data_IF_575477337888
#
_entry.id   IF_575477337888
#
_cell.length_a   1.000
_cell.length_b   1.000
_cell.length_c   1.000
_cell.angle_alpha   90.00
_cell.angle_beta   90.00
_cell.angle_gamma   90.00
#
_symmetry.space_group_name_H-M   'P 1'
#
loop_
_entity.id
_entity.type
_entity.pdbx_description
1 polymer ?
#
# COMPACT_ATOMS: atom_id res chain seq x y z
N UNK A 1 16.30 12.82 2.04
CA UNK A 1 16.35 13.55 1.42
C UNK A 1 14.63 13.71 0.83
N UNK A 2 14.85 15.19 0.54
CA UNK A 2 13.19 15.98 0.38
C UNK A 2 13.52 16.57 -1.35
N UNK A 3 13.40 15.67 -1.91
CA UNK A 3 13.82 16.49 -3.90
C UNK A 3 12.39 15.82 -4.27
N UNK A 4 10.99 16.62 -3.80
CA UNK A 4 9.71 16.62 -4.14
C UNK A 4 9.88 17.09 -5.62
N UNK A 5 10.48 18.00 -6.40
CA UNK A 5 10.48 18.06 -7.64
C UNK A 5 10.93 16.75 -8.65
N UNK A 6 12.04 16.40 -8.40
CA UNK A 6 12.79 15.21 -9.01
C UNK A 6 11.37 13.60 -8.43
N UNK A 7 11.21 14.11 -7.25
CA UNK A 7 10.30 12.72 -7.05
C UNK A 7 8.34 13.00 -7.82
N UNK A 8 8.47 14.01 -8.18
CA UNK A 8 6.97 14.14 -8.42
C UNK A 8 7.07 14.12 -10.40
N UNK A 9 8.62 14.86 -10.86
CA UNK A 9 8.81 14.17 -11.83
C UNK A 9 8.89 12.87 -12.27
N UNK A 10 9.64 11.86 -12.16
CA UNK A 10 9.47 10.87 -11.95
C UNK A 10 8.30 9.92 -11.98
N UNK A 11 7.81 10.08 -10.61
CA UNK A 11 6.39 9.67 -10.73
C UNK A 11 5.74 9.72 -11.61
N UNK A 12 5.28 10.82 -12.54
CA UNK A 12 4.53 11.57 -13.70
C UNK A 12 4.76 10.49 -14.69
N UNK A 13 6.65 10.42 -14.66
CA UNK A 13 7.05 9.50 -16.00
C UNK A 13 6.75 8.36 -15.98
N UNK A 14 6.37 7.69 -14.83
CA UNK A 14 6.38 6.32 -14.63
C UNK A 14 4.58 6.43 -14.39
N UNK A 15 3.73 6.82 -14.22
CA UNK A 15 2.34 7.32 -14.13
C UNK A 15 1.75 7.01 -15.95
N UNK A 16 2.86 7.33 -16.78
CA UNK A 16 2.20 7.44 -18.33
C UNK A 16 2.59 6.34 -18.59
N UNK A 17 3.17 5.32 -18.13
CA UNK A 17 3.43 3.77 -19.01
C UNK A 17 2.66 2.87 -18.81
N UNK A 18 1.38 3.23 -17.87
CA UNK A 18 0.42 2.27 -17.65
C UNK A 18 -0.72 3.24 -16.63
N UNK A 19 -1.73 1.79 -16.40
CA UNK A 19 -3.18 2.30 -16.04
C UNK A 19 -3.20 1.37 -14.66
N UNK A 20 -3.67 2.27 -13.73
CA UNK A 20 -4.22 1.39 -12.36
C UNK A 20 -5.22 0.40 -12.55
N UNK A 21 -5.01 -0.85 -12.05
CA UNK A 21 -5.79 -2.42 -12.09
C UNK A 21 -7.21 -1.66 -11.42
N UNK A 22 -8.21 -2.20 -12.04
CA UNK A 22 -9.53 -2.06 -11.73
C UNK A 22 -10.04 -3.45 -11.21
N UNK A 23 -11.09 -3.27 -10.01
CA UNK A 23 -11.94 -4.27 -9.70
C UNK A 23 -11.02 -5.56 -9.62
N UNK A 24 -11.96 -6.70 -10.50
CA UNK A 24 -11.29 -7.96 -10.11
C UNK A 24 -9.69 -7.53 -10.97
N UNK A 25 -9.28 -7.05 -11.67
CA UNK A 25 -8.08 -7.13 -12.19
C UNK A 25 -6.95 -6.71 -10.85
N UNK A 26 -7.25 -5.74 -10.07
CA UNK A 26 -6.77 -5.21 -8.72
C UNK A 26 -6.46 -6.52 -8.05
N UNK A 27 -7.58 -7.28 -7.55
CA UNK A 27 -7.36 -8.50 -6.80
C UNK A 27 -6.73 -9.51 -7.07
N UNK A 28 -6.89 -9.60 -8.26
CA UNK A 28 -6.00 -11.10 -9.44
C UNK A 28 -4.93 -11.01 -9.84
N UNK A 29 -4.50 -9.46 -9.97
CA UNK A 29 -2.85 -9.79 -9.50
C UNK A 29 -1.99 -10.02 -8.65
N UNK A 30 -2.46 -10.37 -7.31
CA UNK A 30 -1.95 -10.71 -6.10
C UNK A 30 -2.14 -12.29 -5.99
N UNK A 31 -3.12 -12.66 -7.30
CA UNK A 31 -3.84 -14.21 -6.91
C UNK A 31 -3.07 -14.97 -8.09
N UNK A 32 -2.97 -14.35 -9.13
CA UNK A 32 -2.61 -14.83 -10.07
C UNK A 32 -1.72 -13.88 -11.01
N UNK A 33 -0.55 -14.86 -11.28
CA UNK A 33 0.61 -14.80 -11.82
C UNK A 33 0.73 -14.23 -13.03
N UNK A 34 -0.31 -15.17 -13.68
CA UNK A 34 -0.30 -14.69 -15.34
C UNK A 34 -0.85 -12.96 -15.34
N UNK A 35 -1.45 -12.48 -14.25
CA UNK A 35 -1.97 -11.14 -14.25
C UNK A 35 -1.02 -10.49 -14.20
N UNK A 36 -0.40 -9.18 -15.03
CA UNK A 36 0.34 -8.63 -14.66
C UNK A 36 0.22 -7.15 -13.93
N UNK A 37 -1.07 -6.80 -14.33
CA UNK A 37 -1.98 -6.04 -13.37
C UNK A 37 -1.12 -4.57 -13.61
N UNK A 38 -0.83 -3.61 -12.63
CA UNK A 38 -0.22 -2.57 -12.57
C UNK A 38 1.67 -2.64 -12.16
N UNK A 39 1.76 -3.56 -12.40
CA UNK A 39 3.38 -4.08 -12.11
C UNK A 39 4.31 -3.07 -12.83
N UNK A 40 4.84 -2.34 -12.48
CA UNK A 40 5.98 -1.54 -13.02
C UNK A 40 7.32 -2.60 -13.17
N UNK A 41 7.65 -3.16 -11.59
CA UNK A 41 9.00 -4.58 -11.60
C UNK A 41 8.29 -5.52 -10.34
N UNK A 42 8.54 -7.03 -10.45
CA UNK A 42 8.19 -7.99 -10.06
C UNK A 42 9.34 -8.85 -10.04
N UNK A 43 9.62 -8.94 -8.64
CA UNK A 43 10.98 -10.37 -8.26
C UNK A 43 10.03 -11.75 -9.20
N UNK A 44 10.90 -12.46 -9.31
CA UNK A 44 10.75 -14.23 -9.91
C UNK A 44 10.75 -14.74 -8.92
N UNK A 45 9.65 -15.19 -8.04
CA UNK A 45 9.70 -16.09 -6.57
C UNK A 45 9.61 -17.37 -6.74
N UNK A 46 10.35 -17.55 -7.85
CA UNK A 46 10.78 -19.41 -8.33
C UNK A 46 11.01 -19.93 -7.43
N UNK A 47 12.57 -19.73 -7.45
CA UNK A 47 13.42 -20.51 -5.93
C UNK A 47 12.91 -19.75 -4.76
N UNK A 48 11.79 -19.40 -4.13
CA UNK A 48 11.65 -18.69 -3.27
C UNK A 48 9.89 -18.88 -3.20
N UNK A 49 9.53 -20.28 -3.21
CA UNK A 49 8.06 -20.82 -3.51
C UNK A 49 7.72 -20.94 -2.07
N UNK A 50 6.96 -19.74 -1.58
CA UNK A 50 5.71 -19.96 -0.36
C UNK A 50 6.17 -19.27 0.88
N UNK A 51 7.71 -18.77 0.72
CA UNK A 51 8.75 -18.47 1.68
C UNK A 51 7.44 -17.37 2.09
N UNK A 52 7.55 -16.61 1.50
CA UNK A 52 7.24 -15.01 1.57
C UNK A 52 5.70 -15.28 2.73
N UNK A 53 4.74 -15.96 1.92
CA UNK A 53 3.33 -16.53 2.46
C UNK A 53 3.36 -17.06 3.88
N UNK A 54 4.62 -18.37 3.88
CA UNK A 54 4.96 -18.78 5.06
C UNK A 54 5.44 -17.74 6.00
N UNK A 55 5.97 -16.82 6.14
CA UNK A 55 6.46 -15.67 6.64
C UNK A 55 5.54 -14.79 7.54
N UNK A 56 4.76 -14.79 6.31
CA UNK A 56 3.03 -13.44 6.77
C UNK A 56 2.56 -14.52 7.36
N UNK A 57 2.10 -15.27 7.31
CA UNK A 57 1.27 -16.10 7.92
C UNK A 57 1.87 -16.58 9.32
N UNK A 58 2.71 -16.69 9.76
CA UNK A 58 3.31 -17.03 10.59
C UNK A 58 3.83 -16.12 11.62
N UNK A 59 4.07 -14.76 11.17
CA UNK A 59 4.86 -13.62 11.80
C UNK A 59 4.17 -11.88 11.48
N UNK A 60 2.84 -12.44 10.94
CA UNK A 60 2.75 -11.16 10.17
C UNK A 60 1.03 -10.84 10.35
N UNK A 61 0.73 -10.60 11.62
CA UNK A 61 -0.87 -10.59 11.60
C UNK A 61 -1.81 -9.40 11.07
N UNK A 62 -2.61 -9.03 10.54
CA UNK A 62 -2.52 -7.45 10.44
C UNK A 62 -3.81 -6.68 11.38
N UNK A 63 -3.10 -5.80 11.81
CA UNK A 63 -2.97 -4.99 13.22
C UNK A 63 -4.89 -4.49 13.19
N UNK A 64 -5.56 -5.23 14.20
CA UNK A 64 -7.38 -4.59 14.48
C UNK A 64 -7.31 -2.97 14.01
N UNK A 65 -6.47 -1.88 13.98
CA UNK A 65 -6.53 -0.45 13.70
C UNK A 65 -6.84 -0.49 12.45
N UNK A 66 -5.52 -1.30 12.00
CA UNK A 66 -5.81 -1.46 10.23
C UNK A 66 -6.59 -1.45 8.54
N UNK A 67 -7.93 -2.90 10.16
CA UNK A 67 -9.12 -2.73 9.33
C UNK A 67 -10.02 -1.45 9.68
N UNK A 68 -10.10 -0.56 10.36
CA UNK A 68 -10.87 0.89 11.05
C UNK A 68 -10.26 2.13 9.90
N UNK A 69 -8.75 1.53 9.00
CA UNK A 69 -8.93 2.77 8.05
C UNK A 69 -9.90 2.63 6.96
N UNK A 70 -10.26 1.30 6.68
CA UNK A 70 -10.88 1.20 5.41
C UNK A 70 -12.54 1.38 5.09
N UNK A 71 -13.17 1.83 4.52
CA UNK A 71 -14.26 1.86 4.32
C UNK A 71 -15.24 1.27 4.12
N UNK A 72 -16.67 1.15 3.60
CA UNK A 72 -17.50 -0.37 3.59
C UNK A 72 -16.99 0.18 1.53
N UNK A 73 -17.17 -1.14 0.92
CA UNK A 73 -16.70 -1.43 -0.12
C UNK A 73 -15.51 -1.12 -0.71
N UNK A 74 -14.37 -0.88 0.19
CA UNK A 74 -13.23 -0.74 -0.33
C UNK A 74 -12.59 -2.03 -1.29
N UNK A 75 -12.56 -1.88 -2.16
CA UNK A 75 -11.92 -3.67 -2.55
C UNK A 75 -10.51 -4.14 -1.94
N UNK A 76 -9.71 -3.28 -2.18
CA UNK A 76 -8.53 -3.69 -0.73
C UNK A 76 -8.82 -4.44 0.35
N UNK A 77 -10.09 -4.29 0.83
CA UNK A 77 -9.98 -5.56 2.13
C UNK A 77 -10.29 -6.94 1.14
N UNK A 78 -10.23 -6.68 -0.05
CA UNK A 78 -10.32 -8.15 -0.69
C UNK A 78 -9.00 -9.19 -0.41
N UNK A 79 -7.99 -7.93 -0.48
CA UNK A 79 -6.74 -8.79 0.38
C UNK A 79 -5.99 -9.44 1.94
N UNK A 80 -6.99 -8.36 2.59
CA UNK A 80 -7.18 -8.52 4.29
C UNK A 80 -8.22 -9.46 4.41
N UNK A 81 -7.67 -10.95 4.91
CA UNK A 81 -8.77 -11.69 4.88
C UNK A 81 -8.65 -12.69 6.41
N UNK A 82 -10.25 -12.96 6.86
CA UNK A 82 -9.94 -13.84 8.17
C UNK A 82 -10.50 -15.45 7.97
N UNK A 83 -9.50 -16.06 8.30
CA UNK A 83 -9.78 -17.69 8.25
C UNK A 83 -9.05 -17.83 9.99
N UNK A 84 -10.72 -18.66 10.38
CA UNK A 84 -10.68 -19.12 11.80
C UNK A 84 -10.66 -18.23 13.09
N UNK A 85 -10.82 -16.75 12.56
CA UNK A 85 -11.16 -15.91 14.00
C UNK A 85 -9.73 -15.04 13.60
N UNK A 86 -8.37 -15.45 12.79
CA UNK A 86 -6.97 -14.75 12.57
C UNK A 86 -7.32 -14.55 10.94
N UNK A 87 -7.22 -12.95 11.23
CA UNK A 87 -6.80 -12.13 9.70
C UNK A 87 -4.99 -12.36 9.71
N UNK A 88 -5.08 -12.20 8.39
CA UNK A 88 -4.08 -12.23 7.39
C UNK A 88 -4.34 -11.84 6.27
N UNK A 89 -2.62 -11.55 5.30
CA UNK A 89 -2.66 -10.66 4.29
C UNK A 89 -2.46 -11.76 3.56
N UNK A 90 -3.34 -11.50 2.19
CA UNK A 90 -3.40 -12.49 1.01
C UNK A 90 -2.54 -11.79 -0.70
N UNK A 91 -1.70 -10.85 -0.03
CA UNK A 91 -0.74 -10.23 -1.17
C UNK A 91 0.07 -11.15 -1.92
N UNK A 92 0.63 -12.13 -1.07
CA UNK A 92 1.10 -13.31 -1.36
C UNK A 92 0.53 -14.48 -1.35
N UNK A 93 -0.81 -14.84 -1.57
CA UNK A 93 -1.64 -16.22 -1.76
C UNK A 93 -1.75 -16.30 -3.41
N UNK A 94 -0.94 -16.41 -4.15
CA UNK A 94 -1.03 -16.71 -5.37
C UNK A 94 -1.73 -18.60 -5.47
N UNK A 95 -3.07 -18.03 -6.22
CA UNK A 95 -4.01 -19.17 -5.91
C UNK A 95 -3.72 -20.11 -7.66
N UNK A 96 -3.37 -19.27 -8.54
CA UNK A 96 -3.15 -19.81 -9.70
C UNK A 96 -1.50 -19.07 -10.28
N UNK A 97 -0.97 -20.17 -10.63
CA UNK A 97 0.39 -20.12 -10.86
C UNK A 97 0.85 -20.92 -12.41
N UNK A 98 1.89 -20.50 -13.15
CA UNK A 98 2.05 -20.60 -14.36
C UNK A 98 2.81 -21.91 -13.99
N UNK A 99 2.88 -23.18 -14.79
CA UNK A 99 3.65 -24.35 -15.36
C UNK A 99 3.65 -25.31 -14.19
N UNK A 100 2.53 -24.65 -13.37
CA UNK A 100 2.22 -26.14 -12.23
C UNK A 100 3.33 -25.75 -11.04
N UNK A 101 3.60 -24.70 -10.68
CA UNK A 101 4.64 -24.25 -9.57
C UNK A 101 4.01 -23.68 -8.62
N UNK A 102 3.56 -24.65 -7.22
CA UNK A 102 2.99 -24.88 -6.42
C UNK A 102 3.63 -23.80 -5.27
N UNK A 103 3.12 -22.31 -5.07
CA UNK A 103 3.48 -21.75 -3.82
C UNK A 103 4.40 -20.53 -4.39
N UNK A 104 4.38 -20.08 -5.56
CA UNK A 104 5.42 -19.47 -5.86
C UNK A 104 4.57 -17.81 -5.83
N UNK A 105 5.39 -17.11 -5.02
CA UNK A 105 4.67 -15.82 -5.01
C UNK A 105 6.16 -14.83 -5.42
N UNK A 106 5.41 -13.96 -6.36
CA UNK A 106 6.30 -12.68 -7.23
C UNK A 106 5.56 -11.30 -6.64
N UNK A 107 7.19 -10.99 -5.29
CA UNK A 107 6.63 -9.55 -4.88
C UNK A 107 6.49 -8.63 -6.08
N UNK A 108 6.00 -7.64 -5.99
CA UNK A 108 5.89 -6.38 -6.40
C UNK A 108 7.04 -5.91 -5.54
N UNK A 109 7.96 -5.14 -6.64
CA UNK A 109 8.56 -4.37 -5.85
C UNK A 109 8.62 -3.09 -6.17
N UNK A 110 7.96 -2.49 -7.49
CA UNK A 110 7.04 -1.43 -7.78
C UNK A 110 5.88 -0.91 -8.64
N UNK A 111 5.01 -0.45 -8.27
CA UNK A 111 3.97 -0.65 -9.21
C UNK A 111 3.10 0.82 -9.18
N UNK A 112 2.28 0.96 -10.22
CA UNK A 112 1.48 1.92 -10.44
C UNK A 112 0.85 2.61 -9.41
N UNK A 113 0.23 2.54 -8.17
CA UNK A 113 -0.38 3.13 -7.11
C UNK A 113 0.95 3.97 -6.38
N UNK A 114 1.48 3.16 -6.15
CA UNK A 114 2.83 3.56 -5.65
C UNK A 114 3.74 4.92 -5.97
N UNK A 115 3.40 5.03 -7.41
CA UNK A 115 3.72 6.15 -7.98
C UNK A 115 2.62 6.89 -8.44
N UNK A 116 1.90 6.68 -7.85
CA UNK A 116 -0.04 7.71 -7.80
C UNK A 116 0.35 7.93 -6.24
N UNK A 117 0.45 7.56 -5.42
CA UNK A 117 0.51 8.14 -4.06
C UNK A 117 2.10 9.10 -3.83
N UNK A 118 3.19 8.41 -4.60
CA UNK A 118 4.58 9.55 -4.53
C UNK A 118 4.46 10.75 -5.20
N UNK A 119 3.50 10.50 -6.31
CA UNK A 119 3.06 11.73 -6.96
C UNK A 119 2.47 12.75 -6.23
N UNK A 120 1.03 12.54 -5.23
CA UNK A 120 0.06 13.20 -4.27
C UNK A 120 0.78 13.67 -3.66
N UNK A 121 2.32 12.87 -2.95
CA UNK A 121 2.90 13.35 -1.94
C UNK A 121 3.36 14.35 -2.24
N UNK A 122 4.51 14.32 -3.14
CA UNK A 122 5.14 15.73 -3.99
C UNK A 122 4.61 16.20 -4.14
N UNK A 123 3.50 16.76 -5.03
CA UNK A 123 2.75 17.78 -5.37
C UNK A 123 2.04 18.56 -4.27
N UNK A 124 1.48 18.12 -2.91
CA UNK A 124 1.11 18.64 -2.06
C UNK A 124 2.81 19.43 -1.36
N UNK A 125 3.74 18.48 -0.84
CA UNK A 125 5.01 19.45 -0.14
C UNK A 125 5.69 20.52 -1.22
N UNK A 126 5.01 20.41 -2.66
CA UNK A 126 5.21 21.29 -3.73
C UNK A 126 4.01 22.59 -3.81
N UNK A 127 2.81 22.47 -2.79
CA UNK A 127 1.52 23.24 -2.47
C UNK A 127 0.86 23.42 -3.96
N UNK A 128 0.92 22.07 -4.93
CA UNK A 128 -0.23 21.87 -5.72
C UNK A 128 -0.75 20.90 -5.88
N UNK A 129 -1.96 21.70 -4.71
CA UNK A 129 -2.84 21.13 -4.14
C UNK A 129 -4.17 20.16 -4.93
N UNK A 130 -4.28 20.92 -6.19
CA UNK A 130 -4.92 20.26 -7.46
C UNK A 130 -4.30 19.36 -7.38
N UNK A 131 -3.19 19.11 -7.70
CA UNK A 131 -2.85 18.32 -8.42
C UNK A 131 -2.81 16.93 -7.45
N UNK A 132 -2.21 16.92 -6.47
CA UNK A 132 -2.25 16.61 -4.83
C UNK A 132 -3.60 15.59 -5.10
N UNK A 133 -4.33 16.22 -4.91
CA UNK A 133 -6.26 15.64 -4.73
C UNK A 133 -6.40 15.02 -6.75
N UNK A 134 -5.90 15.59 -7.57
CA UNK A 134 -5.72 14.45 -8.82
C UNK A 134 -5.17 13.52 -8.65
N UNK A 135 -4.16 12.89 -7.86
CA UNK A 135 -3.58 11.84 -7.95
C UNK A 135 -3.71 10.74 -7.02
N UNK A 136 -4.51 11.20 -5.62
CA UNK A 136 -5.45 11.09 -4.67
C UNK A 136 -6.72 10.63 -5.24
N UNK A 137 -7.25 11.03 -6.13
CA UNK A 137 -9.00 10.85 -6.36
C UNK A 137 -8.46 9.78 -7.55
N UNK A 138 -7.86 9.35 -8.04
CA UNK A 138 -7.19 7.71 -8.56
C UNK A 138 -7.26 6.85 -8.09
N UNK A 139 -6.62 6.67 -6.86
CA UNK A 139 -6.60 5.50 -5.81
C UNK A 139 -8.47 5.82 -5.35
N UNK A 140 -8.98 6.90 -4.96
CA UNK A 140 -9.59 6.26 -4.05
C UNK A 140 -10.86 6.14 -5.33
N UNK A 141 -11.12 6.68 -6.52
CA UNK A 141 -11.74 6.41 -7.66
C UNK A 141 -11.72 4.76 -7.57
N UNK A 142 -10.86 4.18 -8.07
CA UNK A 142 -10.14 2.92 -7.79
C UNK A 142 -10.72 1.65 -6.66
N UNK A 143 -10.32 2.48 -5.39
CA UNK A 143 -10.79 2.03 -4.20
C UNK A 143 -11.96 1.17 -4.02
N UNK A 144 -12.82 2.50 -4.12
CA UNK A 144 -14.20 2.32 -4.09
C UNK A 144 -15.37 2.82 -5.21
N UNK A 145 -15.44 4.15 -5.47
CA UNK A 145 -16.12 4.57 -6.63
C UNK A 145 -15.73 5.88 -6.94
N UNK A 146 -16.09 6.82 -7.83
CA UNK A 146 -16.28 8.13 -8.14
C UNK A 146 -16.84 8.94 -7.23
N UNK A 147 -17.61 8.96 -7.03
CA UNK A 147 -18.75 9.97 -5.81
C UNK A 147 -18.27 9.59 -4.21
N UNK A 148 -17.52 8.27 -3.90
CA UNK A 148 -17.14 8.21 -2.52
C UNK A 148 -15.70 8.92 -2.64
N UNK A 149 -14.50 9.37 -3.84
CA UNK A 149 -13.60 9.82 -4.36
C UNK A 149 -14.11 11.16 -4.29
N UNK A 150 -14.98 12.02 -4.51
CA UNK A 150 -15.09 13.23 -4.42
C UNK A 150 -15.85 13.44 -2.84
N UNK A 151 -16.72 13.01 -2.61
CA UNK A 151 -17.13 12.85 -0.71
C UNK A 151 -15.73 13.04 -0.25
N UNK A 152 -15.31 12.45 0.09
CA UNK A 152 -14.04 12.03 0.84
C UNK A 152 -12.62 12.99 0.63
N UNK A 153 -12.82 13.58 -0.52
CA UNK A 153 -11.39 14.50 -0.89
C UNK A 153 -12.22 16.07 -0.44
N UNK A 154 -13.63 15.85 -0.14
CA UNK A 154 -13.92 17.73 0.05
C UNK A 154 -14.08 17.65 1.37
N UNK A 155 -14.01 16.60 2.19
CA UNK A 155 -13.70 16.84 3.85
C UNK A 155 -12.39 17.14 4.20
N UNK A 156 -11.66 17.19 3.68
CA UNK A 156 -10.24 17.66 3.58
C UNK A 156 -9.59 19.19 2.79
N UNK A 157 -9.61 19.79 3.97
CA UNK A 157 -8.46 21.31 3.53
C UNK A 157 -6.88 20.89 2.43
N UNK A 158 -6.65 21.84 1.68
CA UNK A 158 -5.26 21.39 1.37
C UNK A 158 -4.36 21.10 2.50
N UNK A 159 -4.44 22.07 3.55
CA UNK A 159 -3.41 21.87 4.54
C UNK A 159 -3.62 20.43 5.00
N UNK A 160 -4.86 19.70 5.31
CA UNK A 160 -5.02 18.48 5.93
C UNK A 160 -5.24 17.19 5.14
N UNK A 161 -4.80 17.75 3.56
CA UNK A 161 -4.92 17.13 2.78
C UNK A 161 -3.60 15.79 2.68
N UNK A 162 -2.70 16.16 3.31
CA UNK A 162 -1.77 15.15 3.46
C UNK A 162 -2.01 14.23 4.54
N UNK A 163 -3.03 14.12 5.55
CA UNK A 163 -3.43 12.87 6.73
C UNK A 163 -4.09 12.42 5.95
N UNK A 164 -4.44 12.48 4.59
CA UNK A 164 -5.65 11.51 3.71
C UNK A 164 -4.64 10.61 2.73
N UNK A 165 -3.35 11.41 2.49
CA UNK A 165 -2.27 10.83 1.56
C UNK A 165 -1.97 9.90 2.27
N UNK A 166 -1.27 9.73 3.16
CA UNK A 166 -0.82 9.30 4.29
C UNK A 166 -1.83 7.80 4.68
N UNK A 167 -3.10 8.11 5.12
CA UNK A 167 -3.60 7.70 5.27
C UNK A 167 -4.09 6.01 3.98
N UNK A 168 -4.26 7.01 3.19
CA UNK A 168 -4.79 6.03 1.72
C UNK A 168 -3.40 5.10 1.35
N UNK A 169 -2.27 5.82 1.65
CA UNK A 169 -0.63 5.47 1.37
C UNK A 169 -1.09 3.85 2.40
N UNK A 170 -1.01 3.99 3.69
CA UNK A 170 -1.04 2.65 4.46
C UNK A 170 -2.17 1.64 4.23
N UNK A 171 -3.21 2.25 3.71
CA UNK A 171 -4.28 1.09 3.10
C UNK A 171 -3.59 0.70 1.52
N UNK A 172 -3.07 0.92 0.68
CA UNK A 172 -2.75 1.07 -0.57
C UNK A 172 -1.22 -0.13 -0.47
N UNK A 173 -0.38 0.10 0.21
CA UNK A 173 1.20 -0.46 0.41
C UNK A 173 1.25 -1.04 1.68
N UNK A 174 0.00 -1.78 2.73
CA UNK A 174 0.33 -2.52 3.53
C UNK A 174 1.11 -3.90 3.40
N UNK A 175 1.72 -4.31 4.09
CA UNK A 175 2.33 -5.68 3.46
C UNK A 175 3.40 -5.75 2.72
N UNK A 176 3.61 -4.73 1.81
CA UNK A 176 4.52 -4.45 0.90
C UNK A 176 5.92 -3.98 1.31
N UNK A 177 6.53 -3.55 2.53
CA UNK A 177 7.26 -3.20 3.22
C UNK A 177 7.69 -1.35 3.35
N UNK A 178 6.99 -0.75 2.83
CA UNK A 178 7.06 0.70 2.59
C UNK A 178 6.76 0.83 4.46
N UNK A 179 5.89 0.07 4.82
CA UNK A 179 5.34 1.03 6.21
C UNK A 179 6.27 2.01 7.11
N UNK A 180 7.53 0.88 7.61
CA UNK A 180 8.22 1.37 8.03
C UNK A 180 9.45 2.84 7.85
N UNK A 181 9.93 2.50 6.63
CA UNK A 181 10.50 3.86 6.20
C UNK A 181 9.34 5.02 5.79
N UNK A 182 7.79 4.74 5.91
CA UNK A 182 7.22 5.91 5.45
C UNK A 182 6.75 6.51 7.00
N UNK A 183 7.12 5.61 8.03
CA UNK A 183 6.34 6.27 9.61
C UNK A 183 7.99 6.98 9.67
N UNK A 184 8.82 6.88 9.79
CA UNK A 184 10.50 7.15 9.64
C UNK A 184 10.56 8.80 8.93
N UNK A 185 9.95 8.52 7.75
CA UNK A 185 9.91 9.81 7.10
C UNK A 185 9.08 11.14 7.35
N UNK A 186 8.40 10.67 7.87
CA UNK A 186 6.86 11.22 8.30
C UNK A 186 6.85 11.57 9.68
N UNK A 187 8.26 11.04 10.50
CA UNK A 187 8.57 11.41 11.62
C UNK A 187 7.43 11.34 13.12
N UNK A 188 6.98 10.08 12.99
CA UNK A 188 5.90 9.57 13.56
C UNK A 188 6.08 8.50 14.69
N UNK A 189 5.78 8.41 15.30
CA UNK A 189 6.22 7.00 16.49
C UNK A 189 5.16 6.32 16.29
N UNK A 190 5.87 5.08 16.31
CA UNK A 190 5.15 3.86 15.72
C UNK A 190 5.00 3.47 17.02
N UNK A 191 2.96 2.73 17.63
CA UNK A 191 2.80 1.81 18.04
C UNK A 191 2.43 0.78 17.92
N UNK A 192 2.12 -0.25 18.55
CA UNK A 192 1.86 -1.33 18.83
C UNK A 192 1.12 -1.69 19.07
N UNK A 193 0.05 -2.40 19.24
CA UNK A 193 -0.99 -2.51 19.83
C UNK A 193 -1.32 -3.73 21.02
N UNK A 194 -1.77 -4.36 21.74
CA UNK A 194 -1.43 -4.84 22.73
C UNK A 194 -1.83 -6.52 22.94
N UNK A 195 -2.12 -6.74 21.68
CA UNK A 195 -2.49 -8.07 21.34
C UNK A 195 -0.85 -8.65 20.76
N UNK A 196 -0.05 -7.75 20.49
CA UNK A 196 0.97 -8.09 19.88
C UNK A 196 1.89 -8.89 20.45
N UNK A 197 2.63 -9.90 20.23
CA UNK A 197 3.72 -10.97 20.80
C UNK A 197 5.05 -9.89 21.09
N UNK A 198 5.29 -8.43 21.08
CA UNK A 198 6.37 -7.70 21.25
C UNK A 198 6.31 -7.07 22.64
N UNK A 199 7.30 -7.56 23.06
CA UNK A 199 7.96 -6.53 24.44
C UNK A 199 7.68 -4.76 24.27
N UNK A 200 8.03 -4.77 22.95
CA UNK A 200 7.96 -2.91 22.37
C UNK A 200 6.70 -2.69 22.36
N UNK A 201 6.30 -1.77 23.06
CA UNK A 201 4.78 -1.37 22.79
C UNK A 201 4.93 -0.17 22.22
N UNK A 202 5.81 1.00 22.27
CA UNK A 202 6.14 1.98 21.54
C UNK A 202 7.27 2.14 20.87
N UNK A 203 7.64 2.53 19.99
CA UNK A 203 8.88 3.60 19.19
C UNK A 203 9.08 4.56 18.91
N UNK A 204 9.89 5.25 19.66
CA UNK A 204 9.61 6.84 19.32
C UNK A 204 10.70 7.41 18.46
N UNK A 205 10.01 8.38 17.86
CA UNK A 205 10.44 9.10 17.18
C UNK A 205 11.62 10.73 17.80
N UNK A 206 12.68 10.94 17.44
CA UNK A 206 13.74 9.87 16.61
C UNK A 206 14.46 9.32 17.52
N UNK A 207 14.53 9.19 18.95
CA UNK A 207 14.94 8.42 19.93
C UNK A 207 15.49 6.97 19.71
N UNK A 208 14.12 6.25 19.14
CA UNK A 208 14.25 5.17 19.47
C UNK A 208 14.77 4.36 17.42
N UNK A 209 14.60 5.49 16.78
CA UNK A 209 15.07 5.05 15.22
C UNK A 209 16.60 5.03 15.21
N UNK A 210 16.73 4.08 14.74
CA UNK A 210 18.44 4.32 14.25
C UNK A 210 18.38 4.47 13.00
N UNK A 211 19.33 5.82 12.79
CA UNK A 211 19.54 6.71 11.99
C UNK A 211 21.00 5.76 11.04
N UNK A 212 20.46 5.06 10.30
CA UNK A 212 21.82 4.18 8.99
C UNK A 212 22.07 5.35 8.24
#
# INVERSE_FOLDING_TARGET
MEDWNNALKYAKLAIRTGKLSQGDTYLNMYQDLSTTGEAIFRLNGIDQSGKLKAFYDASCVPADTLFTLFDEGDIRLGLLRNKDGIAYCSKYYSLKQPDNQVNRDDPFVFRLSEMYMNAAEAAWHLKDYTAASGYLKSILERAVDTDYAVNTLSQYSDAKLIQLIEKERVKELCFEGHNFFDIIRWKQDLKREENTNSSVEKIVYPSDYFVL
#
